data_IF_926964146243
#
_entry.id   IF_926964146243
#
_cell.length_a   1.000
_cell.length_b   1.000
_cell.length_c   1.000
_cell.angle_alpha   90.00
_cell.angle_beta   90.00
_cell.angle_gamma   90.00
#
_symmetry.space_group_name_H-M   'P 1'
#
loop_
_entity.id
_entity.type
_entity.pdbx_description
1 polymer ?
#
# COMPACT_ATOMS: atom_id res chain seq x y z
N UNK A 1 -14.02 -9.74 -13.54
CA UNK A 1 -13.27 -9.52 -13.40
C UNK A 1 -13.46 -9.25 -11.95
N UNK A 2 -12.59 -9.79 -10.56
CA UNK A 2 -12.88 -9.83 -9.36
C UNK A 2 -12.01 -8.34 -9.09
N UNK A 3 -12.33 -7.29 -9.29
CA UNK A 3 -12.14 -6.17 -8.68
C UNK A 3 -11.51 -6.55 -7.09
N UNK A 4 -9.76 -6.20 -7.00
CA UNK A 4 -9.23 -6.58 -5.77
C UNK A 4 -9.88 -5.48 -5.12
N UNK A 5 -10.06 -5.77 -3.64
CA UNK A 5 -11.16 -4.60 -3.03
C UNK A 5 -10.26 -4.31 -2.13
N UNK A 6 -9.62 -2.84 -1.95
CA UNK A 6 -8.71 -2.49 -1.13
C UNK A 6 -9.35 -2.68 0.18
N UNK A 7 -8.78 -3.15 1.29
CA UNK A 7 -9.11 -3.75 2.45
C UNK A 7 -8.02 -2.41 3.52
N UNK A 8 -7.15 -2.12 3.46
CA UNK A 8 -6.27 -1.26 4.26
C UNK A 8 -4.93 -0.59 3.45
N UNK A 9 -4.86 0.67 4.03
CA UNK A 9 -3.80 1.87 3.41
C UNK A 9 -2.92 2.28 4.24
N UNK A 10 -1.86 1.73 4.77
CA UNK A 10 -0.54 2.45 5.28
C UNK A 10 0.63 3.09 4.98
N UNK A 11 1.36 3.84 5.32
CA UNK A 11 2.35 4.63 5.31
C UNK A 11 2.86 4.51 3.87
N UNK A 12 3.32 3.43 3.50
CA UNK A 12 4.05 2.66 2.61
C UNK A 12 3.23 1.61 1.85
N UNK A 13 2.42 1.08 1.98
CA UNK A 13 1.86 0.22 1.16
C UNK A 13 0.18 0.23 1.19
N UNK A 14 -0.70 -0.30 0.15
CA UNK A 14 -1.76 -0.70 0.13
C UNK A 14 -1.91 -2.83 0.35
N UNK A 15 -3.12 -2.59 1.13
CA UNK A 15 -3.37 -4.54 0.90
C UNK A 15 -4.83 -4.44 0.06
N UNK A 16 -4.75 -5.57 -0.62
CA UNK A 16 -6.00 -5.81 -1.79
C UNK A 16 -6.45 -7.00 -1.41
N UNK A 17 -7.79 -7.34 -1.32
CA UNK A 17 -8.22 -8.87 -1.43
C UNK A 17 -7.89 -9.11 -2.70
N UNK A 18 -7.66 -10.90 -3.05
CA UNK A 18 -7.88 -11.35 -4.21
C UNK A 18 -8.78 -12.57 -3.83
N UNK A 19 -8.92 -13.22 -5.17
CA UNK A 19 -9.65 -14.43 -5.21
C UNK A 19 -9.44 -15.93 -4.05
N UNK A 20 -8.40 -15.59 -4.22
CA UNK A 20 -7.79 -16.78 -2.41
C UNK A 20 -8.05 -15.76 -1.25
N UNK A 21 -9.01 -16.21 -0.29
CA UNK A 21 -9.17 -15.82 0.55
C UNK A 21 -7.89 -15.51 1.55
N UNK A 22 -6.88 -16.67 1.77
CA UNK A 22 -5.90 -16.53 2.44
C UNK A 22 -4.73 -15.86 1.90
N UNK A 23 -5.04 -15.32 0.67
CA UNK A 23 -3.51 -14.52 -0.09
C UNK A 23 -3.97 -13.10 -0.24
N UNK A 24 -3.34 -12.04 0.26
CA UNK A 24 -3.27 -10.34 -0.11
C UNK A 24 -2.30 -10.09 -1.22
N UNK A 25 -2.74 -9.03 -2.45
CA UNK A 25 -1.86 -8.43 -3.21
C UNK A 25 -1.53 -7.43 -2.16
N UNK A 26 -0.20 -7.03 -1.98
CA UNK A 26 0.34 -5.54 -1.69
C UNK A 26 0.84 -5.00 -2.94
N UNK A 27 0.44 -3.56 -2.53
CA UNK A 27 1.22 -2.66 -3.79
C UNK A 27 2.05 -1.58 -2.32
N UNK A 28 3.19 -1.31 -3.00
CA UNK A 28 4.20 -0.36 -2.43
C UNK A 28 3.87 0.84 -3.05
N UNK A 29 4.08 1.73 -2.00
CA UNK A 29 3.88 2.79 -2.71
C UNK A 29 4.94 3.91 -2.98
N UNK A 30 5.35 4.96 -3.40
CA UNK A 30 6.29 5.77 -3.72
C UNK A 30 6.21 6.68 -2.42
N UNK A 31 5.70 6.55 -1.26
CA UNK A 31 5.16 8.08 -0.47
C UNK A 31 6.27 7.01 0.74
N UNK A 32 7.25 8.32 1.14
CA UNK A 32 7.99 7.85 2.25
C UNK A 32 7.49 8.73 3.37
N UNK A 33 7.90 8.48 4.72
CA UNK A 33 7.84 9.06 5.65
C UNK A 33 8.51 8.89 6.77
N UNK A 34 9.17 9.84 7.66
CA UNK A 34 9.04 10.00 8.84
C UNK A 34 9.61 10.72 10.02
N UNK A 35 10.04 10.61 11.54
CA UNK A 35 9.67 11.54 12.40
C UNK A 35 7.86 11.20 12.63
N UNK A 36 7.42 9.83 12.72
CA UNK A 36 6.06 9.66 13.12
C UNK A 36 5.33 10.15 11.87
N UNK A 37 5.47 10.02 11.11
CA UNK A 37 4.65 10.69 9.55
C UNK A 37 4.43 12.43 9.75
N UNK A 38 5.40 13.07 10.69
CA UNK A 38 5.31 14.68 10.75
C UNK A 38 6.22 14.92 9.30
N UNK A 39 6.86 14.17 8.71
CA UNK A 39 7.82 14.32 7.25
C UNK A 39 6.85 13.56 6.15
N UNK A 40 6.57 14.18 5.27
CA UNK A 40 5.81 13.20 4.32
C UNK A 40 6.37 13.74 2.73
N UNK A 41 6.43 12.89 1.73
CA UNK A 41 7.37 13.10 0.62
C UNK A 41 7.04 11.77 -0.36
N UNK A 42 7.30 11.89 -1.91
CA UNK A 42 7.09 11.31 -2.96
C UNK A 42 8.37 10.75 -3.22
N UNK A 43 9.32 9.59 -3.09
CA UNK A 43 10.06 9.03 -3.77
C UNK A 43 10.19 8.24 -4.95
N UNK A 44 10.16 9.09 -6.28
CA UNK A 44 9.76 8.47 -7.36
C UNK A 44 10.33 6.92 -7.47
N UNK A 45 10.04 5.49 -7.79
CA UNK A 45 10.00 4.54 -7.61
C UNK A 45 11.04 3.52 -6.38
N UNK A 46 10.39 4.04 -5.68
CA UNK A 46 10.84 3.88 -4.29
C UNK A 46 9.78 2.62 -3.92
N UNK A 47 8.64 2.48 -4.18
CA UNK A 47 7.53 1.40 -4.40
C UNK A 47 7.59 0.54 -4.67
#
# INVERSE_FOLDING_TARGET
>A
MSSNQQLYEGKAKILYTTDDPEILLTSFKDDATAFNAQKRGTITGKG
#
